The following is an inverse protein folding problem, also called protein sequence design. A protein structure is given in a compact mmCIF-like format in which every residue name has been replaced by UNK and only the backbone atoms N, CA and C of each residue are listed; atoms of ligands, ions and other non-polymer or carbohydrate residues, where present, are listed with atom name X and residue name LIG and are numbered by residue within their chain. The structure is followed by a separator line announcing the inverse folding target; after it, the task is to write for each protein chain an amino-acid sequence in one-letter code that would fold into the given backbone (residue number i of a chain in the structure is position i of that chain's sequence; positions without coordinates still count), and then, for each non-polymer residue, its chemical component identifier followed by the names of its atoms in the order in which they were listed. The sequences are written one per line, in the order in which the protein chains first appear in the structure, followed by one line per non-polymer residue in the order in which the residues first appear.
data_IF_884037382591
#
_entry.id   IF_884037382591
#
_cell.length_a   1.000
_cell.length_b   1.000
_cell.length_c   1.000
_cell.angle_alpha   90.00
_cell.angle_beta   90.00
_cell.angle_gamma   90.00
#
_symmetry.space_group_name_H-M   'P 1'
#
loop_
_entity.id
_entity.type
_entity.pdbx_description
1 polymer ?
#
# COMPACT_ATOMS: atom_id res chain seq x y z
N UNK A 1 -5.26 10.82 -11.55
CA UNK A 1 -5.94 12.19 -12.05
C UNK A 1 -6.74 12.41 -10.05
N UNK A 2 -5.92 13.73 -9.43
CA UNK A 2 -6.59 14.19 -7.79
C UNK A 2 -7.95 14.68 -8.23
N UNK A 3 -8.65 13.86 -7.52
CA UNK A 3 -10.33 13.95 -7.38
C UNK A 3 -10.04 15.91 -7.21
N UNK A 4 -11.36 16.73 -7.95
CA UNK A 4 -11.27 17.92 -7.62
C UNK A 4 -11.71 18.88 -6.55
N UNK A 5 -12.18 17.93 -5.43
CA UNK A 5 -12.53 17.64 -4.02
C UNK A 5 -11.27 17.72 -3.35
N UNK A 6 -9.89 17.33 -3.86
CA UNK A 6 -9.16 17.05 -3.05
C UNK A 6 -7.85 18.21 -3.28
N UNK A 7 -7.76 19.04 -2.13
CA UNK A 7 -6.74 19.90 -2.33
C UNK A 7 -5.34 19.84 -2.53
N UNK A 8 -4.49 20.92 -3.02
CA UNK A 8 -3.07 20.68 -3.36
C UNK A 8 -2.29 20.40 -1.99
N UNK A 9 -2.22 20.93 -0.57
CA UNK A 9 -1.86 19.94 0.57
C UNK A 9 -2.50 19.56 0.96
N UNK A 10 -3.01 17.97 0.17
CA UNK A 10 -3.35 17.32 1.07
C UNK A 10 -3.05 16.02 0.44
N UNK A 11 -3.22 16.01 -0.35
CA UNK A 11 -2.80 14.46 -1.43
C UNK A 11 -1.16 13.68 -1.01
N UNK A 12 -1.52 12.55 -0.38
CA UNK A 12 -0.46 12.03 0.28
C UNK A 12 0.22 10.60 -0.19
N UNK A 13 0.91 10.23 -0.46
CA UNK A 13 1.75 8.81 -1.35
C UNK A 13 1.98 8.11 0.40
N UNK A 14 1.87 6.35 -0.03
CA UNK A 14 1.83 5.54 1.11
C UNK A 14 2.32 4.36 0.26
N UNK A 15 3.90 3.95 0.09
CA UNK A 15 4.12 2.93 -0.32
C UNK A 15 3.82 1.44 0.35
N UNK A 16 2.92 0.74 -0.03
CA UNK A 16 2.63 -0.46 0.85
C UNK A 16 3.20 -2.10 -0.03
N UNK A 17 3.02 -2.36 0.75
CA UNK A 17 3.17 -4.40 0.23
C UNK A 17 1.55 -4.89 0.06
N UNK A 18 1.17 -5.08 -1.44
CA UNK A 18 -0.31 -5.85 -1.21
C UNK A 18 -0.08 -7.24 -1.22
N UNK A 19 -0.72 -7.92 -0.18
CA UNK A 19 -0.97 -9.62 -0.60
C UNK A 19 -2.12 -10.01 -1.55
N UNK A 20 -2.08 -10.77 -1.73
CA UNK A 20 -3.39 -11.51 -2.33
C UNK A 20 -4.02 -12.28 -2.36
N UNK A 21 -4.91 -12.81 -1.42
CA UNK A 21 -5.37 -13.95 -1.24
C UNK A 21 -5.91 -15.28 -2.21
N UNK A 22 -5.04 -16.56 -2.41
CA UNK A 22 -5.14 -17.49 -3.45
C UNK A 22 -6.88 -18.10 -2.91
N UNK A 23 -6.81 -18.43 -1.61
CA UNK A 23 -7.88 -19.73 -1.31
C UNK A 23 -8.61 -18.92 -0.33
N UNK A 24 -9.94 -19.04 0.27
CA UNK A 24 -11.04 -18.66 0.96
C UNK A 24 -10.44 -18.98 2.44
N UNK A 25 -10.36 -17.87 3.44
CA UNK A 25 -9.64 -17.85 4.69
C UNK A 25 -10.72 -17.66 5.42
N UNK A 26 -10.99 -18.63 6.43
CA UNK A 26 -11.65 -18.06 7.63
C UNK A 26 -11.12 -18.73 9.10
N UNK A 27 -11.08 -17.78 10.28
CA UNK A 27 -10.40 -18.75 11.68
C UNK A 27 -9.04 -18.94 11.23
N UNK A 28 -8.25 -18.53 10.00
CA UNK A 28 -7.13 -19.39 9.95
C UNK A 28 -5.70 -18.69 11.05
N UNK A 29 -5.22 -20.22 11.46
CA UNK A 29 -3.85 -19.89 12.31
C UNK A 29 -2.87 -18.98 11.64
N UNK A 30 -1.97 -18.55 12.43
CA UNK A 30 -0.84 -17.59 12.08
C UNK A 30 0.24 -18.62 10.95
N UNK A 31 -0.09 -19.73 12.16
CA UNK A 31 1.06 -20.98 10.86
C UNK A 31 0.37 -21.09 9.99
N UNK A 32 -0.73 -21.42 9.33
CA UNK A 32 -1.08 -21.83 8.24
C UNK A 32 -1.61 -21.21 7.26
N UNK A 33 -1.56 -19.50 7.89
CA UNK A 33 -2.03 -18.01 6.83
C UNK A 33 -1.05 -18.21 5.75
N UNK A 34 -0.12 -18.44 5.80
CA UNK A 34 0.97 -18.44 4.45
C UNK A 34 0.40 -19.78 3.02
N UNK A 35 -0.28 -20.65 3.32
CA UNK A 35 -0.75 -21.65 2.72
C UNK A 35 -2.29 -20.90 1.93
N UNK A 36 -2.92 -19.66 2.43
CA UNK A 36 -3.82 -18.75 1.32
C UNK A 36 -3.12 -17.68 0.49
N UNK A 37 -2.32 -17.53 0.73
CA UNK A 37 -2.04 -16.75 -0.36
C UNK A 37 -1.35 -16.57 -1.72
N UNK A 38 -2.20 -15.89 -2.47
CA UNK A 38 -1.56 -16.65 -4.06
C UNK A 38 0.20 -15.59 -4.46
N UNK A 39 0.11 -14.10 -3.80
CA UNK A 39 0.96 -13.52 -3.88
C UNK A 39 0.77 -12.31 -3.47
N UNK A 40 2.16 -11.43 -4.11
CA UNK A 40 2.23 -10.13 -3.88
C UNK A 40 2.32 -9.13 -4.79
N UNK A 41 2.03 -7.77 -4.48
CA UNK A 41 1.80 -6.47 -5.42
C UNK A 41 2.49 -5.35 -4.50
N UNK A 42 2.67 -4.19 -5.30
CA UNK A 42 3.11 -2.88 -5.20
C UNK A 42 2.08 -2.98 -4.87
N UNK A 43 1.68 -1.58 -3.58
CA UNK A 43 0.29 -0.57 -3.70
C UNK A 43 0.69 0.47 -2.97
N UNK A 44 -0.14 1.54 -3.77
CA UNK A 44 0.05 3.14 -3.37
C UNK A 44 -0.79 3.84 -2.25
N UNK A 45 -0.97 3.11 -0.76
CA UNK A 45 -2.22 4.04 -0.42
C UNK A 45 -2.44 5.68 -0.06
N UNK A 46 -3.28 6.39 -1.13
CA UNK A 46 -3.61 7.18 -1.81
C UNK A 46 -4.45 8.10 -0.70
N UNK A 47 -3.57 8.89 0.01
CA UNK A 47 -4.33 9.88 1.34
C UNK A 47 -4.91 11.17 1.46
N UNK A 48 -6.26 11.72 1.37
CA UNK A 48 -6.05 12.78 1.04
C UNK A 48 -6.45 13.94 2.83
N UNK A 49 -5.37 14.00 2.98
CA UNK A 49 -5.30 14.16 4.87
C UNK A 49 -6.35 14.86 5.41
N UNK A 50 -6.63 16.17 4.56
CA UNK A 50 -7.69 17.22 5.32
C UNK A 50 -8.60 16.30 5.41
N UNK A 51 -9.31 15.70 4.43
CA UNK A 51 -10.51 14.61 4.74
C UNK A 51 -10.26 13.67 5.47
N UNK A 52 -9.12 13.04 5.70
CA UNK A 52 -9.20 12.16 6.89
C UNK A 52 -9.13 12.54 8.29
N UNK A 53 -8.72 14.22 8.80
CA UNK A 53 -8.66 14.68 9.32
C UNK A 53 -10.31 15.17 9.99
N UNK A 54 -11.18 15.06 9.19
CA UNK A 54 -12.71 15.26 9.40
C UNK A 54 -13.20 14.37 9.60
N UNK A 55 -12.96 13.11 9.75
CA UNK A 55 -13.95 12.13 10.35
C UNK A 55 -12.64 10.51 10.95
N UNK A 56 -13.87 10.29 11.93
CA UNK A 56 -12.97 8.99 12.29
C UNK A 56 -13.28 7.89 11.47
N UNK A 57 -13.66 8.08 10.36
CA UNK A 57 -13.52 6.56 9.35
C UNK A 57 -12.07 7.07 8.39
N UNK A 58 -11.33 6.26 7.97
CA UNK A 58 -10.34 6.48 6.72
C UNK A 58 -10.43 6.38 5.54
N UNK A 59 -11.65 5.18 5.66
CA UNK A 59 -11.54 4.76 4.19
C UNK A 59 -12.44 5.90 3.05
N UNK A 60 -13.23 6.81 3.63
CA UNK A 60 -13.59 7.95 2.65
C UNK A 60 -12.21 8.90 2.08
N UNK A 61 -11.17 8.93 2.67
CA UNK A 61 -10.21 9.80 2.73
C UNK A 61 -9.33 8.58 1.51
N UNK A 62 -9.22 7.57 1.10
CA UNK A 62 -8.62 6.65 0.74
C UNK A 62 -8.50 6.01 -0.16
N UNK A 63 -10.45 6.06 -0.01
CA UNK A 63 -11.40 5.38 -1.38
C UNK A 63 -12.05 6.19 -2.69
N UNK A 64 -11.28 7.25 -2.64
CA UNK A 64 -11.78 8.04 -3.94
C UNK A 64 -10.75 7.55 -5.20
N UNK A 65 -11.08 8.10 -6.53
CA UNK A 65 -10.92 7.27 -7.52
C UNK A 65 -10.02 7.77 -8.04
N UNK A 66 -8.79 6.74 -8.27
CA UNK A 66 -7.53 6.52 -8.85
C UNK A 66 -6.39 6.60 -7.39
N UNK A 67 -7.18 6.81 -5.97
CA UNK A 67 -6.24 6.44 -4.86
C UNK A 67 -5.68 4.97 -4.31
N UNK A 68 -5.91 3.99 -4.80
CA UNK A 68 -5.26 2.71 -4.62
C UNK A 68 -4.60 1.95 -6.42
N UNK A 69 -3.69 2.71 -6.82
CA UNK A 69 -2.37 1.83 -7.73
C UNK A 69 -2.56 0.81 -7.28
N UNK A 70 -2.51 -0.19 -8.29
CA UNK A 70 -2.47 -1.51 -7.70
C UNK A 70 -1.23 -1.91 -8.93
N UNK A 71 -0.35 -3.01 -8.53
CA UNK A 71 0.54 -3.87 -9.58
C UNK A 71 1.70 -2.89 -9.62
N UNK A 72 2.54 -3.27 -11.06
CA UNK A 72 2.12 -3.72 -12.58
C UNK A 72 2.33 -5.00 -11.97
N UNK A 73 2.47 -5.90 -11.27
CA UNK A 73 2.11 -7.98 -11.46
C UNK A 73 1.63 -8.23 -10.21
N UNK A 74 1.25 -9.09 -10.16
CA UNK A 74 1.29 -10.31 -8.86
C UNK A 74 2.45 -11.35 -8.68
N UNK A 75 3.66 -11.53 -8.28
CA UNK A 75 4.61 -12.54 -7.78
C UNK A 75 4.01 -13.18 -7.04
N UNK A 76 3.88 -14.50 -7.32
CA UNK A 76 3.61 -15.73 -6.60
C UNK A 76 4.24 -15.78 -5.20
N UNK A 77 3.63 -15.49 -4.32
CA UNK A 77 4.01 -16.24 -2.70
C UNK A 77 5.35 -17.39 -3.18
N UNK A 78 5.04 -18.22 -3.85
CA UNK A 78 6.41 -19.17 -4.23
C UNK A 78 7.10 -18.75 -4.88
N UNK A 79 7.45 -17.50 -5.17
CA UNK A 79 8.55 -16.51 -5.34
C UNK A 79 9.25 -16.13 -4.60
N UNK A 80 8.96 -15.98 -3.31
CA UNK A 80 9.15 -14.87 -1.85
C UNK A 80 8.93 -15.27 -1.17
N UNK A 81 9.17 -16.81 -0.57
CA UNK A 81 8.72 -17.27 0.68
C UNK A 81 8.89 -16.67 2.20
N UNK A 82 10.13 -15.93 2.01
CA UNK A 82 9.61 -14.97 2.50
C UNK A 82 9.27 -13.03 2.61
N UNK A 83 8.58 -13.05 3.03
CA UNK A 83 8.38 -11.79 2.51
C UNK A 83 8.96 -10.43 3.22
N UNK A 84 10.11 -10.46 4.38
CA UNK A 84 10.75 -9.61 4.74
C UNK A 84 11.92 -9.22 4.55
N UNK A 85 12.14 -9.97 3.40
CA UNK A 85 13.27 -9.67 2.70
C UNK A 85 13.20 -8.21 1.81
N UNK A 86 11.61 -8.21 1.37
CA UNK A 86 11.09 -7.25 0.71
C UNK A 86 11.53 -5.89 1.01
N UNK A 87 11.85 -4.66 -0.02
CA UNK A 87 12.44 -3.38 0.19
C UNK A 87 11.15 -2.64 -0.06
N UNK A 88 10.55 -1.48 0.55
CA UNK A 88 9.43 -0.51 -0.02
C UNK A 88 10.17 0.57 -0.15
N UNK A 89 10.17 1.00 -1.73
CA UNK A 89 10.05 2.69 -1.77
C UNK A 89 9.53 3.63 -2.54
N UNK A 90 9.57 4.46 -1.97
CA UNK A 90 8.69 5.59 -3.10
C UNK A 90 9.53 6.84 -3.20
N UNK A 91 9.57 7.27 -4.19
CA UNK A 91 10.55 8.87 -4.96
C UNK A 91 9.54 9.64 -5.18
N UNK A 92 9.46 10.82 -5.62
CA UNK A 92 8.39 12.02 -5.90
C UNK A 92 9.98 12.63 -6.56
N UNK A 93 9.41 12.88 -7.82
CA UNK A 93 10.51 13.61 -8.69
C UNK A 93 11.88 13.47 -8.58
N UNK A 94 12.06 12.24 -8.50
CA UNK A 94 13.54 11.87 -8.46
C UNK A 94 14.05 12.07 -7.12
N UNK A 95 13.19 12.47 -6.40
CA UNK A 95 13.95 12.40 -4.74
C UNK A 95 13.25 11.07 -4.28
N UNK A 96 14.02 10.48 -2.94
CA UNK A 96 13.81 9.30 -2.11
C UNK A 96 12.76 9.82 -1.31
N UNK A 97 11.38 9.47 -1.06
CA UNK A 97 10.55 10.28 0.15
C UNK A 97 10.61 9.10 1.51
N UNK A 98 10.68 7.59 0.74
CA UNK A 98 9.84 6.47 1.69
C UNK A 98 11.26 5.65 1.13
N UNK A 99 12.12 4.93 2.43
CA UNK A 99 12.78 3.62 1.89
C UNK A 99 13.10 2.63 3.25
N UNK A 100 12.58 1.68 3.37
CA UNK A 100 11.78 1.00 4.15
C UNK A 100 11.66 -0.72 3.92
N UNK A 101 12.03 -1.68 5.18
CA UNK A 101 12.12 -2.99 5.07
C UNK A 101 10.59 -3.42 5.33
N UNK A 102 10.30 -4.72 4.62
CA UNK A 102 9.28 -5.58 4.96
C UNK A 102 9.31 -6.57 6.75
N UNK A 103 10.60 -6.05 6.99
CA UNK A 103 10.93 -7.02 8.01
C UNK A 103 10.99 -5.93 9.19
N UNK A 104 10.42 -4.50 9.17
CA UNK A 104 10.14 -3.55 10.12
C UNK A 104 8.55 -3.52 10.79
N UNK A 105 7.85 -4.56 10.02
CA UNK A 105 6.51 -4.15 10.07
C UNK A 105 5.96 -4.67 11.52
N UNK A 106 5.08 -4.12 12.29
CA UNK A 106 4.95 -4.08 13.42
C UNK A 106 3.70 -6.15 13.69
N UNK A 107 3.29 -5.61 12.51
CA UNK A 107 2.64 -6.98 12.37
C UNK A 107 3.19 -7.61 11.35
N UNK A 108 3.22 -9.23 11.23
CA UNK A 108 3.65 -10.26 10.09
C UNK A 108 2.35 -10.22 9.37
N UNK A 109 2.74 -10.68 7.79
CA UNK A 109 1.58 -10.67 6.94
C UNK A 109 0.79 -12.46 7.58
N UNK A 110 1.37 -13.18 7.81
CA UNK A 110 0.40 -14.07 8.56
C UNK A 110 -0.14 -13.83 10.02
N UNK A 111 0.16 -13.08 10.48
CA UNK A 111 -0.50 -12.52 11.60
C UNK A 111 -1.71 -11.59 11.07
N UNK A 112 -1.82 -10.66 10.01
CA UNK A 112 -2.67 -9.88 9.42
C UNK A 112 -3.57 -10.66 8.97
N UNK A 113 -3.37 -11.87 8.16
CA UNK A 113 -4.22 -12.31 7.40
C UNK A 113 -4.92 -13.57 8.80
N UNK A 114 -4.35 -13.81 9.58
CA UNK A 114 -5.07 -14.66 10.75
C UNK A 114 -5.84 -14.17 11.45
N UNK A 115 -5.65 -12.23 12.02
CA UNK A 115 -6.94 -11.66 12.47
C UNK A 115 -7.69 -11.17 11.91
N UNK A 116 -7.44 -10.56 10.35
CA UNK A 116 -8.79 -10.01 9.84
C UNK A 116 -9.55 -11.69 9.48
N UNK A 117 -9.43 -12.70 9.18
CA UNK A 117 -9.79 -13.92 8.76
C UNK A 117 -11.19 -14.70 10.38
N UNK A 118 -10.40 -14.06 11.53
CA UNK A 118 -11.50 -14.16 12.65
C UNK A 118 -12.94 -13.55 12.82
N UNK A 119 -12.59 -11.86 11.95
CA UNK A 119 -14.06 -11.47 11.58
C UNK A 119 -15.01 -11.49 10.77
N UNK A 120 -13.99 -11.75 9.28
CA UNK A 120 -14.45 -11.86 8.33
C UNK A 120 -14.01 -13.24 7.28
N UNK A 121 -14.63 -13.39 6.33
CA UNK A 121 -14.18 -14.35 5.10
C UNK A 121 -13.73 -13.49 4.15
N UNK A 122 -12.10 -14.34 4.40
CA UNK A 122 -11.42 -13.26 2.90
C UNK A 122 -11.45 -14.22 1.96
N UNK A 123 -12.34 -14.15 0.91
CA UNK A 123 -12.21 -14.43 -0.38
C UNK A 123 -11.23 -14.37 -1.06
N UNK A 124 -11.31 -15.72 -2.09
CA UNK A 124 -9.96 -15.49 -3.26
C UNK A 124 -10.14 -14.25 -4.30
N UNK A 125 -8.91 -13.10 -4.14
CA UNK A 125 -8.62 -12.21 -5.12
C UNK A 125 -9.24 -11.27 -4.18
N UNK A 126 -9.06 -11.27 -2.78
CA UNK A 126 -8.87 -10.12 -1.80
C UNK A 126 -7.61 -9.71 -1.49
N UNK A 127 -7.67 -8.16 -1.68
CA UNK A 127 -6.29 -7.85 -1.64
C UNK A 127 -6.30 -7.09 -0.10
N UNK A 128 -5.25 -7.11 0.60
CA UNK A 128 -5.07 -6.40 1.79
C UNK A 128 -3.46 -5.73 1.65
N UNK A 129 -3.87 -4.46 1.77
CA UNK A 129 -2.86 -3.17 1.60
C UNK A 129 -1.73 -3.62 3.04
N UNK A 130 -0.82 -3.14 3.66
CA UNK A 130 -0.20 -3.80 4.79
C UNK A 130 0.52 -2.63 5.61
N UNK A 131 0.17 -1.86 5.51
CA UNK A 131 0.53 -0.12 6.01
C UNK A 131 1.85 -0.17 5.17
N UNK A 132 2.13 1.20 5.33
CA UNK A 132 3.57 1.74 4.72
C UNK A 132 4.30 1.96 5.82
N UNK A 133 5.76 2.45 4.97
CA UNK A 133 6.91 2.14 6.02
C UNK A 133 6.62 4.35 6.35
N UNK A 134 8.15 4.49 7.33
CA UNK A 134 8.19 6.78 7.60
C UNK A 134 8.36 6.91 6.33
N UNK A 135 8.05 8.27 6.08
CA UNK A 135 8.47 9.13 5.25
C UNK A 135 7.36 9.85 4.57
N UNK A 136 6.18 9.29 4.96
CA UNK A 136 4.66 9.80 4.13
C UNK A 136 5.34 11.78 3.85
N UNK A 137 4.26 12.25 3.12
CA UNK A 137 4.48 13.73 2.88
C UNK A 137 4.45 14.58 3.84
N UNK A 138 3.08 14.32 4.80
CA UNK A 138 2.55 15.06 5.72
C UNK A 138 3.56 14.52 6.97
N UNK A 139 4.65 13.63 6.94
CA UNK A 139 5.63 14.00 8.08
C UNK A 139 6.89 14.56 7.60
N UNK A 140 7.06 15.18 6.55
CA UNK A 140 8.20 15.79 6.15
C UNK A 140 8.52 16.99 6.46
N UNK A 141 9.58 17.58 7.19
CA UNK A 141 9.70 19.27 7.52
C UNK A 141 9.90 20.12 6.29
N UNK A 142 9.75 20.87 5.12
CA UNK A 142 8.25 20.81 5.33
C UNK A 142 7.63 19.87 4.90
N UNK A 143 6.03 19.91 5.02
CA UNK A 143 5.36 18.89 4.16
C UNK A 143 5.74 19.06 2.92
N UNK A 144 5.07 17.40 2.27
CA UNK A 144 5.21 17.22 0.64
C UNK A 144 3.96 16.85 0.30
N UNK A 145 3.11 17.62 -0.06
CA UNK A 145 1.95 16.54 -1.20
C UNK A 145 2.15 16.78 -2.47
N UNK A 146 1.41 15.61 -3.24
CA UNK A 146 1.37 15.43 -4.32
C UNK A 146 0.95 16.51 -4.82
N UNK A 147 1.71 17.14 -5.92
CA UNK A 147 1.23 18.24 -6.99
C UNK A 147 0.71 17.74 -8.54
N UNK A 148 -0.29 18.51 -9.29
CA UNK A 148 -0.18 17.97 -10.70
C UNK A 148 1.23 18.42 -11.03
N UNK A 149 1.60 17.41 -12.06
CA UNK A 149 3.03 17.69 -12.83
C UNK A 149 3.84 16.90 -12.34
N UNK A 150 3.79 16.21 -10.98
CA UNK A 150 4.75 15.62 -10.47
C UNK A 150 4.73 14.03 -10.57
N UNK A 151 5.85 13.22 -11.08
CA UNK A 151 6.35 12.51 -11.55
C UNK A 151 6.23 11.48 -9.61
N UNK A 152 5.53 10.29 -9.73
CA UNK A 152 5.49 9.44 -8.65
C UNK A 152 6.22 8.22 -9.00
N UNK A 153 6.92 7.53 -8.33
CA UNK A 153 6.94 5.90 -8.22
C UNK A 153 7.41 5.47 -7.12
N UNK A 154 6.40 4.35 -7.44
CA UNK A 154 6.00 3.38 -6.06
C UNK A 154 7.14 2.00 -6.52
N UNK A 155 7.97 1.35 -5.46
CA UNK A 155 8.39 0.14 -5.68
C UNK A 155 8.61 -0.43 -5.07
N UNK A 156 8.86 -2.38 -4.60
CA UNK A 156 9.12 -3.46 -4.18
C UNK A 156 10.12 -3.76 -4.97
N UNK A 157 11.11 -4.11 -4.33
CA UNK A 157 12.32 -4.95 -4.86
C UNK A 157 11.43 -6.61 -4.99
N UNK A 158 12.66 -7.62 -5.42
CA UNK A 158 12.62 -8.90 -5.72
C UNK A 158 11.48 -9.20 -6.91
N UNK A 159 11.40 -7.89 -7.65
CA UNK A 159 10.36 -8.21 -9.25
C UNK A 159 9.36 -8.06 -9.14
N UNK A 160 8.50 -7.66 -7.83
CA UNK A 160 7.55 -6.92 -7.44
C UNK A 160 7.29 -5.72 -8.72
N UNK A 161 8.34 -4.38 -9.28
CA UNK A 161 8.45 -3.33 -10.28
C UNK A 161 7.74 -2.42 -9.67
N UNK A 162 8.07 -1.74 -10.46
CA UNK A 162 7.83 -0.20 -10.17
C UNK A 162 6.34 0.51 -10.94
N UNK A 163 5.68 0.82 -10.24
CA UNK A 163 4.74 2.29 -10.56
C UNK A 163 5.48 3.86 -10.62
N UNK A 164 4.89 4.02 -11.85
CA UNK A 164 4.94 5.15 -12.21
C UNK A 164 3.65 6.19 -12.99
N UNK A 165 2.94 7.28 -11.59
CA UNK A 165 2.22 7.94 -11.89
C UNK A 165 2.61 9.28 -12.10
N UNK A 166 1.91 9.54 -13.08
CA UNK A 166 2.10 11.45 -13.64
C UNK A 166 1.00 11.48 -12.44
N UNK A 167 1.15 12.98 -11.76
CA UNK A 167 0.00 13.21 -11.00
C UNK A 167 -0.34 14.63 -11.67
N UNK A 168 -2.24 14.47 -12.35
CA UNK A 168 -2.96 15.00 -12.55
C UNK A 168 -4.01 15.84 -12.04
N UNK A 169 -5.18 16.24 -12.70
CA UNK A 169 -6.22 16.64 -12.16
C UNK A 169 -7.32 16.59 -12.78
N UNK A 170 -8.29 16.22 -12.40
CA UNK A 170 -9.67 16.14 -13.05
C UNK A 170 -10.17 17.27 -13.56
#
# INVERSE_FOLDING_TARGET
MLPSNVEYDEADYEVELALVIGRQCKNVSVAEAADYILGYSVANDVTARKHQDKTSQWSYAKGMDGFCPLGPCIVSSELVPDPRILNLKTSLNGKIMQDGSADDMIFSIPEIVSYLSQGHTLMPGTVIITGTPCGIGISQSPPQFLQPGDQLRVSISHGLGTQICEIGRA
#
